data_IF_083662000420
#
_entry.id   IF_083662000420
#
_cell.length_a   1.000
_cell.length_b   1.000
_cell.length_c   1.000
_cell.angle_alpha   90.00
_cell.angle_beta   90.00
_cell.angle_gamma   90.00
#
_symmetry.space_group_name_H-M   'P 1'
#
loop_
_entity.id
_entity.type
_entity.pdbx_description
1 polymer ?
#
# COMPACT_ATOMS: atom_id res chain seq x y z
N UNK A 1 -17.04 -7.44 -12.98
CA UNK A 1 -16.76 -8.21 -11.87
C UNK A 1 -17.43 -9.96 -12.36
N UNK A 2 -16.24 -10.68 -12.02
CA UNK A 2 -16.09 -11.93 -12.77
C UNK A 2 -16.14 -12.87 -11.35
N UNK A 3 -16.74 -13.87 -11.77
CA UNK A 3 -17.35 -15.06 -10.25
C UNK A 3 -15.87 -15.81 -10.51
N UNK A 4 -15.02 -15.42 -9.17
CA UNK A 4 -14.00 -17.25 -9.04
C UNK A 4 -14.60 -18.06 -8.54
N UNK A 5 -14.49 -19.14 -8.95
CA UNK A 5 -14.79 -20.50 -8.16
C UNK A 5 -14.22 -20.77 -7.06
N UNK A 6 -14.60 -21.52 -5.81
CA UNK A 6 -13.49 -21.84 -4.73
C UNK A 6 -13.83 -23.25 -4.11
N UNK A 7 -12.87 -23.87 -4.15
CA UNK A 7 -12.74 -24.98 -3.47
C UNK A 7 -13.27 -25.24 -2.17
N UNK A 8 -13.96 -26.50 -1.76
CA UNK A 8 -14.05 -26.72 -0.03
C UNK A 8 -13.46 -25.88 0.84
N UNK A 9 -12.12 -26.16 0.26
CA UNK A 9 -11.68 -25.97 0.92
C UNK A 9 -11.13 -24.16 1.46
N UNK A 10 -11.79 -23.67 0.59
CA UNK A 10 -11.64 -21.89 0.23
C UNK A 10 -10.76 -21.34 -0.82
N UNK A 11 -9.81 -22.10 -1.64
CA UNK A 11 -8.49 -21.95 -2.32
C UNK A 11 -9.46 -21.59 -3.61
N UNK A 12 -8.94 -20.34 -4.17
CA UNK A 12 -9.81 -19.16 -5.42
C UNK A 12 -8.94 -20.10 -6.40
N UNK A 13 -10.28 -20.56 -7.51
CA UNK A 13 -9.53 -21.07 -8.75
C UNK A 13 -9.68 -20.14 -9.62
N UNK A 14 -8.75 -19.76 -10.63
CA UNK A 14 -8.90 -18.81 -11.88
C UNK A 14 -9.02 -19.62 -13.31
N UNK A 15 -9.48 -18.66 -14.54
CA UNK A 15 -10.18 -19.18 -15.31
C UNK A 15 -9.71 -20.24 -15.81
N UNK A 16 -8.20 -20.36 -15.72
CA UNK A 16 -7.54 -21.62 -16.30
C UNK A 16 -7.21 -23.04 -15.38
N UNK A 17 -8.16 -22.63 -14.13
CA UNK A 17 -8.20 -24.01 -13.27
C UNK A 17 -7.23 -23.79 -12.57
N UNK A 18 -6.09 -23.21 -12.40
CA UNK A 18 -4.99 -23.04 -11.06
C UNK A 18 -5.16 -21.97 -10.04
N UNK A 19 -4.66 -22.11 -9.44
CA UNK A 19 -4.79 -20.31 -8.37
C UNK A 19 -3.91 -20.13 -8.79
N UNK A 20 -4.88 -18.53 -8.83
CA UNK A 20 -4.03 -17.60 -9.19
C UNK A 20 -2.67 -17.11 -8.31
N UNK A 21 -1.91 -16.43 -9.04
CA UNK A 21 -0.72 -16.26 -8.17
C UNK A 21 -0.83 -15.29 -7.19
N UNK A 22 -1.54 -13.80 -7.42
CA UNK A 22 -1.91 -13.10 -6.31
C UNK A 22 -2.39 -13.71 -5.41
N UNK A 23 -3.17 -14.48 -4.80
CA UNK A 23 -3.74 -15.11 -4.31
C UNK A 23 -3.00 -16.24 -3.38
N UNK A 24 -1.94 -16.93 -4.07
CA UNK A 24 -0.61 -17.25 -3.41
C UNK A 24 -0.30 -16.68 -2.84
N UNK A 25 0.37 -15.60 -2.76
CA UNK A 25 1.29 -14.72 -2.10
C UNK A 25 0.60 -13.80 -1.41
N UNK A 26 -1.11 -13.85 -1.32
CA UNK A 26 -1.68 -13.49 -0.06
C UNK A 26 -1.99 -14.22 1.07
N UNK A 27 -2.14 -15.56 0.17
CA UNK A 27 -1.94 -16.38 1.33
C UNK A 27 -0.39 -16.85 2.42
N UNK A 28 0.40 -16.58 1.78
CA UNK A 28 1.54 -16.40 2.40
C UNK A 28 1.89 -15.10 3.35
N UNK A 29 1.49 -13.81 2.42
CA UNK A 29 1.61 -12.92 3.52
C UNK A 29 0.58 -12.56 5.09
N UNK A 30 -0.56 -13.84 4.75
CA UNK A 30 -1.63 -13.87 5.48
C UNK A 30 -1.29 -14.81 7.13
N UNK A 31 -0.56 -15.40 6.61
CA UNK A 31 -0.08 -17.30 7.59
C UNK A 31 1.22 -17.63 7.84
N UNK A 32 2.18 -17.25 6.21
CA UNK A 32 3.70 -17.35 5.99
C UNK A 32 4.62 -17.35 7.15
N UNK A 33 5.76 -17.27 7.19
CA UNK A 33 6.59 -17.26 7.86
C UNK A 33 7.75 -16.76 6.92
N UNK A 34 7.89 -15.38 7.29
CA UNK A 34 9.36 -14.73 6.60
C UNK A 34 10.76 -15.04 7.59
N UNK A 35 10.84 -16.07 8.59
CA UNK A 35 11.92 -16.37 9.44
C UNK A 35 13.35 -17.85 8.66
N UNK A 36 12.51 -17.78 7.65
CA UNK A 36 12.72 -19.28 6.56
C UNK A 36 13.44 -18.50 5.55
N UNK A 37 13.35 -17.25 4.90
CA UNK A 37 13.50 -16.73 3.58
C UNK A 37 15.21 -16.29 3.47
N UNK A 38 15.52 -16.84 4.11
CA UNK A 38 16.95 -17.46 3.58
C UNK A 38 17.67 -18.40 2.90
N UNK A 39 17.05 -19.73 3.05
CA UNK A 39 17.06 -20.91 2.80
C UNK A 39 15.63 -21.19 1.71
N UNK A 40 16.09 -22.40 1.04
CA UNK A 40 15.04 -22.76 0.22
C UNK A 40 14.51 -24.14 1.03
N UNK A 41 13.22 -24.49 0.97
CA UNK A 41 13.11 -25.65 1.22
C UNK A 41 13.75 -27.08 0.59
N UNK A 42 13.62 -28.40 0.94
CA UNK A 42 13.64 -29.33 0.48
C UNK A 42 12.72 -29.60 -0.98
N UNK A 43 12.03 -29.42 -0.51
CA UNK A 43 10.44 -29.48 -1.78
C UNK A 43 10.19 -28.25 -1.89
N UNK A 44 10.01 -28.23 -3.63
CA UNK A 44 9.95 -26.69 -4.17
C UNK A 44 8.94 -27.38 -5.19
N UNK A 45 7.19 -26.77 -5.10
CA UNK A 45 6.33 -26.47 -5.71
C UNK A 45 6.47 -25.82 -7.14
N UNK A 46 5.97 -26.01 -8.38
CA UNK A 46 6.11 -24.88 -9.53
C UNK A 46 5.05 -23.79 -9.19
N UNK A 47 5.24 -23.02 -9.95
CA UNK A 47 5.11 -21.49 -9.60
C UNK A 47 3.14 -21.41 -9.98
N UNK A 48 3.11 -22.68 -10.52
CA UNK A 48 1.42 -22.75 -11.25
C UNK A 48 1.14 -23.93 -10.63
N UNK A 49 -0.09 -24.09 -9.73
CA UNK A 49 -0.47 -25.00 -9.26
C UNK A 49 -2.22 -25.13 -8.97
N UNK A 50 -2.76 -26.11 -9.18
CA UNK A 50 -4.34 -26.34 -9.46
C UNK A 50 -4.58 -26.72 -8.10
N UNK A 51 -5.74 -25.94 -6.95
CA UNK A 51 -5.88 -26.53 -6.04
C UNK A 51 -5.75 -27.51 -4.64
N UNK A 52 -5.88 -28.67 -5.89
CA UNK A 52 -4.99 -29.84 -5.40
C UNK A 52 -3.80 -30.21 -4.81
N UNK A 53 -3.17 -29.16 -5.90
CA UNK A 53 -1.72 -29.82 -5.56
C UNK A 53 -0.82 -28.57 -4.51
N UNK A 54 -1.83 -27.37 -4.76
CA UNK A 54 -1.18 -26.42 -3.45
C UNK A 54 -1.98 -27.27 -2.11
N UNK A 55 -3.06 -27.94 -1.90
CA UNK A 55 -3.96 -27.94 -0.99
C UNK A 55 -3.02 -28.00 0.38
N UNK A 56 -2.14 -28.54 0.80
CA UNK A 56 -1.67 -29.26 2.07
C UNK A 56 -0.76 -27.38 1.77
N UNK A 57 0.15 -27.30 1.55
CA UNK A 57 0.97 -25.98 1.48
C UNK A 57 -0.24 -24.22 1.76
N UNK A 58 -1.60 -24.82 1.49
CA UNK A 58 -2.49 -23.56 1.58
C UNK A 58 -2.82 -23.81 3.44
N UNK A 59 -2.99 -24.89 4.10
CA UNK A 59 -3.25 -24.81 5.10
C UNK A 59 -2.13 -24.72 5.57
N UNK A 60 -1.23 -24.86 5.36
CA UNK A 60 0.50 -24.42 6.39
C UNK A 60 1.56 -24.29 5.32
N UNK A 61 1.58 -23.26 4.86
CA UNK A 61 3.03 -22.56 4.22
C UNK A 61 4.47 -23.28 4.52
N UNK A 62 4.67 -23.40 5.83
CA UNK A 62 5.74 -24.29 6.10
C UNK A 62 6.04 -25.45 5.31
N UNK A 63 5.77 -26.40 4.92
CA UNK A 63 5.47 -27.71 4.34
C UNK A 63 6.11 -27.67 3.36
N UNK A 64 6.68 -27.22 3.19
CA UNK A 64 7.60 -26.93 0.84
C UNK A 64 7.50 -25.20 1.05
N UNK A 65 7.80 -24.54 -0.49
CA UNK A 65 8.24 -23.94 -1.34
C UNK A 65 7.54 -23.67 -2.02
N UNK A 66 7.18 -22.62 -2.88
CA UNK A 66 6.86 -22.25 -3.70
C UNK A 66 7.36 -21.47 -4.62
N UNK A 67 8.04 -22.17 -5.73
CA UNK A 67 9.08 -21.13 -7.06
C UNK A 67 8.57 -19.60 -7.15
N UNK A 68 9.42 -19.01 -7.08
CA UNK A 68 9.00 -17.68 -6.91
C UNK A 68 8.13 -16.84 -6.32
N UNK A 69 7.83 -17.42 -4.88
CA UNK A 69 7.27 -17.09 -3.75
C UNK A 69 7.52 -16.97 -2.58
N UNK A 70 8.01 -17.78 -2.10
CA UNK A 70 8.65 -18.13 -1.04
C UNK A 70 10.01 -18.49 -0.70
N UNK A 71 10.70 -18.50 -2.21
CA UNK A 71 11.88 -19.03 -2.25
C UNK A 71 12.85 -18.17 -1.92
N UNK A 72 14.33 -18.56 -2.20
CA UNK A 72 15.51 -16.73 -1.60
C UNK A 72 15.37 -16.50 -2.87
N UNK A 73 15.27 -16.64 -4.19
CA UNK A 73 15.40 -15.41 -5.10
C UNK A 73 14.19 -15.26 -5.95
N UNK A 74 13.44 -15.30 -4.83
CA UNK A 74 11.75 -14.86 -5.24
C UNK A 74 11.73 -12.97 -5.69
N UNK A 75 11.70 -12.48 -6.52
CA UNK A 75 11.61 -10.87 -7.43
C UNK A 75 10.43 -10.88 -6.55
N UNK A 76 9.35 -11.28 -5.82
CA UNK A 76 8.81 -10.43 -5.10
C UNK A 76 8.87 -10.15 -3.61
N UNK A 77 10.07 -10.28 -3.12
CA UNK A 77 10.85 -9.87 -2.07
C UNK A 77 11.85 -9.44 -2.03
N UNK A 78 12.20 -9.26 -3.05
CA UNK A 78 14.07 -9.14 -3.80
C UNK A 78 13.58 -7.21 -3.05
N UNK A 79 15.05 -7.40 -2.80
CA UNK A 79 15.71 -5.78 -2.36
C UNK A 79 16.50 -5.20 -3.10
N UNK A 80 16.31 -3.96 -3.19
CA UNK A 80 17.67 -3.62 -4.35
C UNK A 80 19.29 -3.69 -3.24
N UNK A 81 20.13 -4.19 -3.74
CA UNK A 81 21.72 -4.16 -2.92
C UNK A 81 21.92 -2.72 -2.33
N UNK A 82 21.52 -1.64 -3.14
CA UNK A 82 21.95 -0.22 -1.96
C UNK A 82 21.33 0.03 -0.76
N UNK A 83 20.10 -0.89 -0.25
CA UNK A 83 19.31 -0.95 0.67
C UNK A 83 19.93 -2.18 1.69
N UNK A 84 20.50 -1.58 3.07
CA UNK A 84 21.28 -2.68 3.75
C UNK A 84 20.84 -2.53 4.75
N UNK A 85 20.65 -3.71 6.27
CA UNK A 85 20.40 -3.38 7.29
C UNK A 85 19.06 -3.57 7.70
N UNK A 86 18.58 -3.29 8.67
CA UNK A 86 16.85 -3.03 9.33
C UNK A 86 15.90 -2.64 8.00
N UNK A 87 16.40 -1.86 7.26
CA UNK A 87 15.08 -1.47 6.06
C UNK A 87 15.28 -2.77 5.21
N UNK A 88 16.20 -3.29 4.78
CA UNK A 88 16.30 -3.83 4.09
C UNK A 88 15.62 -5.46 4.35
N UNK A 89 15.58 -5.42 5.56
CA UNK A 89 14.78 -7.20 6.41
C UNK A 89 13.24 -6.62 6.32
N UNK A 90 13.09 -5.82 6.58
CA UNK A 90 11.45 -5.20 6.78
C UNK A 90 11.07 -5.26 5.26
N UNK A 91 11.54 -4.52 4.15
CA UNK A 91 11.22 -4.41 3.28
C UNK A 91 11.24 -6.08 2.34
N UNK A 92 11.93 -6.78 2.41
CA UNK A 92 12.32 -8.46 2.33
C UNK A 92 10.25 -8.56 2.34
N UNK A 93 9.96 -8.56 3.44
CA UNK A 93 8.57 -8.56 3.93
C UNK A 93 7.52 -8.63 3.55
N UNK A 94 7.64 -7.12 2.20
CA UNK A 94 6.30 -6.31 1.57
C UNK A 94 6.94 -7.16 0.09
N UNK A 95 5.73 -7.77 0.11
CA UNK A 95 5.69 -8.23 -1.48
C UNK A 95 5.37 -7.55 -2.53
N UNK A 96 6.09 -7.17 -3.29
CA UNK A 96 5.58 -6.48 -4.73
C UNK A 96 5.46 -7.19 -6.02
N UNK A 97 4.00 -7.20 -6.11
CA UNK A 97 3.91 -8.12 -7.56
C UNK A 97 3.81 -7.17 -9.11
N UNK A 98 4.94 -7.22 -9.07
CA UNK A 98 5.39 -6.13 -10.46
C UNK A 98 6.76 -7.18 -11.53
N UNK A 99 7.16 -6.44 -12.03
CA UNK A 99 8.60 -6.88 -12.90
C UNK A 99 9.23 -6.32 -11.45
N UNK A 100 10.73 -6.63 -12.34
CA UNK A 100 11.81 -6.59 -10.59
C UNK A 100 12.13 -4.80 -11.00
N UNK A 101 12.10 -4.26 -12.00
CA UNK A 101 12.82 -3.14 -12.17
C UNK A 101 11.51 -2.36 -11.14
N UNK A 102 10.54 -2.62 -11.66
CA UNK A 102 9.35 -1.43 -10.56
C UNK A 102 9.05 -1.91 -9.10
N UNK A 103 9.64 -3.15 -9.23
CA UNK A 103 9.67 -3.64 -7.58
C UNK A 103 10.86 -3.24 -6.67
N UNK A 104 11.80 -3.17 -7.29
CA UNK A 104 12.97 -2.51 -6.75
C UNK A 104 12.95 -0.84 -7.01
N UNK A 105 12.03 -0.38 -8.01
CA UNK A 105 12.01 1.21 -7.86
C UNK A 105 10.74 1.58 -6.10
N UNK A 106 9.88 0.64 -6.38
CA UNK A 106 9.01 1.26 -5.11
C UNK A 106 9.77 0.37 -4.22
N UNK A 107 10.25 -0.27 -4.02
CA UNK A 107 11.10 -0.42 -2.70
C UNK A 107 12.40 0.77 -2.32
N UNK A 108 12.89 1.03 -3.41
CA UNK A 108 13.81 2.63 -3.17
C UNK A 108 13.21 3.49 -2.49
N UNK A 109 12.01 3.64 -3.25
CA UNK A 109 10.97 5.08 -2.91
C UNK A 109 10.40 5.03 -1.80
N UNK A 110 9.89 3.66 -1.15
CA UNK A 110 10.21 3.25 0.46
C UNK A 110 10.95 3.34 1.29
N UNK A 111 12.06 2.65 0.44
CA UNK A 111 13.84 3.00 2.22
C UNK A 111 13.62 4.65 1.46
N UNK A 112 13.81 5.54 1.18
CA UNK A 112 13.94 6.76 0.64
C UNK A 112 12.78 7.57 1.62
N UNK A 113 12.00 7.29 1.70
CA UNK A 113 10.25 8.18 2.44
C UNK A 113 10.41 8.12 3.99
N UNK A 114 10.30 6.20 3.89
CA UNK A 114 10.50 6.04 5.96
C UNK A 114 11.47 5.52 6.40
N UNK A 115 11.71 5.51 7.55
CA UNK A 115 12.71 4.99 8.78
C UNK A 115 12.44 3.49 8.60
N UNK A 116 13.74 2.83 8.71
CA UNK A 116 13.68 1.51 9.28
C UNK A 116 12.42 0.80 10.04
N UNK A 117 12.35 1.53 11.38
CA UNK A 117 11.08 1.42 12.32
C UNK A 117 9.84 1.83 11.84
N UNK A 118 9.77 2.90 10.70
CA UNK A 118 8.16 2.78 10.15
C UNK A 118 7.91 1.79 9.10
N UNK A 119 9.08 1.34 8.51
CA UNK A 119 8.79 -0.28 7.59
C UNK A 119 8.66 -1.13 8.07
N UNK A 120 9.66 -1.60 9.21
CA UNK A 120 9.34 -2.97 10.18
C UNK A 120 7.79 -2.70 10.79
N UNK A 121 6.87 -1.66 11.46
CA UNK A 121 5.50 -1.27 11.29
C UNK A 121 4.67 -1.29 10.36
N UNK A 122 5.31 -1.13 9.04
CA UNK A 122 3.99 -1.90 7.59
C UNK A 122 4.74 -2.84 7.59
N UNK A 123 5.37 -3.68 7.98
CA UNK A 123 5.78 -5.40 7.41
C UNK A 123 5.36 -5.89 8.82
N UNK A 124 4.71 -5.81 9.77
CA UNK A 124 4.64 -6.37 10.84
C UNK A 124 3.39 -7.32 10.86
N UNK A 125 2.98 -8.47 11.69
CA UNK A 125 1.83 -9.54 11.29
C UNK A 125 1.86 -9.79 9.70
N UNK A 126 0.13 -9.55 9.62
CA UNK A 126 -0.31 -9.56 8.19
C UNK A 126 0.08 -8.39 7.16
N UNK A 127 1.75 -8.94 6.71
CA UNK A 127 2.10 -8.11 6.04
C UNK A 127 1.53 -7.53 4.59
N UNK A 128 2.36 -6.05 4.63
CA UNK A 128 1.56 -5.84 3.31
C UNK A 128 2.07 -5.85 1.95
N UNK A 129 1.25 -5.95 1.47
CA UNK A 129 0.93 -6.32 -0.60
C UNK A 129 1.01 -5.24 -1.26
N UNK A 130 1.72 -5.14 -2.09
CA UNK A 130 1.67 -4.39 -3.17
C UNK A 130 1.63 -5.01 -4.42
N UNK A 131 0.85 -4.06 -5.57
CA UNK A 131 -0.03 -4.87 -6.98
C UNK A 131 0.14 -3.91 -7.66
N UNK A 132 1.14 -4.08 -8.96
CA UNK A 132 1.46 -3.40 -10.02
C UNK A 132 0.03 -3.69 -10.77
N UNK A 133 -0.84 -2.44 -11.81
CA UNK A 133 -1.40 -2.70 -12.84
C UNK A 133 -1.25 -1.98 -14.39
N UNK A 134 -1.33 -2.08 -15.74
CA UNK A 134 -0.33 -1.09 -16.26
C UNK A 134 -1.19 0.28 -16.23
N UNK A 135 -3.09 0.19 -16.55
CA UNK A 135 -3.55 1.25 -16.46
C UNK A 135 -4.81 0.99 -15.39
N UNK A 136 -5.05 1.88 -14.72
CA UNK A 136 -5.67 2.16 -13.28
C UNK A 136 -6.56 3.61 -13.55
N UNK A 137 -7.83 3.36 -13.61
CA UNK A 137 -9.07 4.23 -14.80
C UNK A 137 -8.97 5.71 -13.96
N UNK A 138 -9.08 5.87 -12.98
CA UNK A 138 -9.37 6.91 -12.31
C UNK A 138 -8.78 7.73 -10.79
N UNK A 139 -7.54 6.11 -11.06
CA UNK A 139 -6.73 6.97 -9.94
C UNK A 139 -5.24 6.52 -10.45
N UNK A 140 -4.35 7.11 -9.77
CA UNK A 140 -2.56 6.58 -10.01
C UNK A 140 -1.98 5.10 -8.57
N UNK A 141 -3.20 5.23 -7.53
CA UNK A 141 -3.08 4.38 -6.71
C UNK A 141 -4.33 4.13 -6.23
N UNK A 142 -4.15 3.33 -4.88
CA UNK A 142 -5.22 3.18 -4.19
C UNK A 142 -5.10 2.21 -2.58
N UNK A 143 -5.54 2.27 -1.76
CA UNK A 143 -4.77 1.61 -0.34
C UNK A 143 -6.30 0.74 0.62
N UNK A 144 -6.36 -0.34 0.05
CA UNK A 144 -6.99 -1.85 0.65
C UNK A 144 -6.64 -2.19 1.89
N UNK A 145 -6.93 -1.46 3.05
CA UNK A 145 -7.07 -1.55 4.21
C UNK A 145 -7.61 -3.29 4.46
N UNK A 146 -7.37 -3.65 5.45
CA UNK A 146 -8.03 -5.16 6.17
C UNK A 146 -9.61 -4.64 6.35
N UNK A 147 -10.51 -5.23 5.99
CA UNK A 147 -11.81 -5.52 6.03
C UNK A 147 -12.38 -6.70 5.46
N UNK A 148 -13.71 -7.16 5.85
CA UNK A 148 -14.07 -8.34 4.86
C UNK A 148 -13.85 -8.16 3.70
N UNK A 149 -13.28 -9.43 3.26
CA UNK A 149 -12.69 -9.96 1.94
C UNK A 149 -11.29 -9.59 1.70
N UNK A 150 -10.94 -8.57 2.39
CA UNK A 150 -9.24 -7.96 2.32
C UNK A 150 -8.82 -8.78 3.50
N UNK A 151 -7.78 -9.65 3.62
CA UNK A 151 -7.60 -10.16 5.38
C UNK A 151 -5.79 -9.64 5.16
N UNK A 152 -5.36 -9.39 4.19
CA UNK A 152 -3.52 -8.70 4.27
C UNK A 152 -4.05 -7.50 3.41
N UNK A 153 -3.50 -6.20 3.97
CA UNK A 153 -3.59 -4.89 3.63
C UNK A 153 -2.87 -5.24 1.75
N UNK A 154 -3.77 -4.14 1.11
CA UNK A 154 -3.22 -4.12 0.05
C UNK A 154 -3.04 -2.67 -0.70
N UNK A 155 -1.66 -2.19 -1.14
CA UNK A 155 -1.37 -0.92 -2.16
C UNK A 155 -1.70 -1.83 -3.66
N UNK A 156 -2.44 -0.92 -4.55
CA UNK A 156 -2.46 -1.01 -5.84
C UNK A 156 -1.91 0.08 -6.46
N UNK A 157 -0.97 0.05 -7.18
CA UNK A 157 -0.55 1.19 -8.18
C UNK A 157 -1.07 0.83 -9.39
N UNK A 158 -0.63 2.20 -10.42
CA UNK A 158 -0.49 2.04 -11.95
C UNK A 158 1.04 1.79 -12.25
N UNK A 159 1.62 1.34 -12.79
CA UNK A 159 2.69 1.00 -13.41
C UNK A 159 3.39 2.56 -13.75
N UNK A 160 4.29 3.00 -13.00
CA UNK A 160 5.37 3.98 -13.32
C UNK A 160 4.79 5.82 -12.75
N UNK A 161 3.78 5.21 -11.72
CA UNK A 161 3.06 6.45 -10.92
C UNK A 161 4.12 7.04 -9.86
N UNK A 162 4.31 8.24 -9.41
CA UNK A 162 5.15 9.01 -9.33
C UNK A 162 5.68 8.55 -7.64
N UNK A 163 6.58 9.51 -6.88
CA UNK A 163 6.88 9.26 -5.45
C UNK A 163 6.41 9.60 -4.80
N UNK A 164 5.42 10.16 -5.19
CA UNK A 164 4.02 11.01 -4.19
C UNK A 164 2.95 10.21 -4.45
N UNK A 165 2.88 9.49 -5.25
CA UNK A 165 1.54 8.23 -5.17
C UNK A 165 2.09 6.98 -4.22
N UNK A 166 2.92 6.62 -4.10
CA UNK A 166 3.92 5.69 -3.83
C UNK A 166 3.61 5.50 -2.21
N UNK A 167 4.11 6.89 -1.88
CA UNK A 167 4.31 7.10 -0.39
C UNK A 167 2.78 7.75 0.34
N UNK A 168 2.06 8.17 -0.85
CA UNK A 168 0.64 8.12 -0.34
C UNK A 168 -0.25 6.80 -0.33
N UNK A 169 0.09 6.11 -1.08
CA UNK A 169 -0.76 4.70 -0.53
C UNK A 169 0.24 4.35 0.60
N UNK A 170 1.56 4.20 0.44
CA UNK A 170 2.11 3.98 1.89
C UNK A 170 1.81 4.85 3.24
N UNK A 171 1.54 5.94 3.20
CA UNK A 171 1.21 6.55 3.97
C UNK A 171 -0.16 6.51 5.04
N UNK A 172 -1.20 6.30 4.00
CA UNK A 172 -2.46 5.40 4.45
C UNK A 172 -2.49 4.16 4.95
N UNK A 173 -1.49 3.14 4.90
CA UNK A 173 -1.15 1.79 5.66
C UNK A 173 -0.19 2.40 6.81
N UNK A 174 0.40 3.00 6.49
CA UNK A 174 1.32 3.47 8.34
C UNK A 174 0.29 4.30 9.05
N UNK A 175 -0.84 4.62 8.35
CA UNK A 175 -1.71 5.94 9.52
C UNK A 175 -2.86 4.37 9.83
N UNK A 176 -2.85 3.73 9.47
CA UNK A 176 -4.08 2.57 9.48
C UNK A 176 -2.89 1.64 10.90
N UNK A 177 -2.09 1.31 10.44
CA UNK A 177 -1.54 0.49 11.29
C UNK A 177 -0.88 1.13 12.71
N UNK A 178 -0.63 2.51 13.21
CA UNK A 178 -0.24 3.26 13.76
C UNK A 178 -1.70 4.18 15.14
N UNK A 179 -3.13 3.62 14.31
CA UNK A 179 -4.02 3.76 14.78
C UNK A 179 -4.37 5.61 14.41
N UNK A 180 -4.02 6.49 13.58
CA UNK A 180 -3.99 7.49 12.92
C UNK A 180 -5.11 8.08 12.31
N UNK A 181 -5.69 6.89 10.94
CA UNK A 181 -6.53 6.77 10.25
C UNK A 181 -7.29 7.52 10.64
N UNK A 182 -8.25 8.79 9.94
CA UNK A 182 -9.87 9.19 10.43
C UNK A 182 -11.01 7.92 10.18
N UNK A 183 -10.84 6.53 9.61
CA UNK A 183 -11.09 5.71 9.30
C UNK A 183 -11.33 4.56 10.51
N UNK A 184 -12.43 4.69 11.15
CA UNK A 184 -13.30 3.91 12.31
C UNK A 184 -12.21 2.48 11.76
N UNK A 185 -11.67 2.08 13.57
CA UNK A 185 -11.57 0.60 12.77
C UNK A 185 -11.46 0.08 14.37
N UNK A 186 -11.53 -1.52 14.34
CA UNK A 186 -11.28 -2.11 14.98
C UNK A 186 -10.58 -3.14 15.26
N UNK A 187 -9.40 -3.44 15.85
CA UNK A 187 -8.53 -4.56 16.04
C UNK A 187 -7.92 -4.10 14.40
N UNK A 188 -7.56 -2.82 13.87
CA UNK A 188 -6.73 -2.97 12.54
C UNK A 188 -7.59 -3.55 11.82
N UNK A 189 -9.06 -3.68 11.62
CA UNK A 189 -9.72 -3.93 10.66
C UNK A 189 -10.94 -2.30 10.37
N UNK A 190 -11.09 -2.21 9.35
CA UNK A 190 -12.61 -1.53 8.84
C UNK A 190 -13.70 -1.87 9.55
N UNK A 191 -14.53 -0.82 10.67
CA UNK A 191 -15.59 -1.14 11.11
C UNK A 191 -16.93 -1.13 10.61
N UNK A 192 -17.68 -2.27 10.26
CA UNK A 192 -18.87 -2.34 9.61
C UNK A 192 -19.79 -1.15 9.94
N UNK A 193 -19.92 -0.53 10.85
CA UNK A 193 -20.82 0.42 10.90
C UNK A 193 -20.92 1.70 10.09
N UNK A 194 -19.29 1.53 9.90
CA UNK A 194 -18.75 2.59 8.99
C UNK A 194 -19.83 3.01 7.73
N UNK A 195 -20.37 1.28 7.00
CA UNK A 195 -20.60 1.31 6.12
C UNK A 195 -22.25 1.83 5.87
N UNK A 196 -22.67 2.07 7.29
CA UNK A 196 -24.34 2.07 7.27
C UNK A 196 -24.24 3.98 7.76
N UNK A 197 -23.34 4.75 7.61
CA UNK A 197 -22.62 5.59 8.34
C UNK A 197 -23.40 7.05 6.89
N UNK A 198 -24.37 7.72 7.27
CA UNK A 198 -24.77 8.85 6.16
C UNK A 198 -24.18 8.98 4.74
N UNK A 199 -23.92 9.01 3.59
CA UNK A 199 -22.93 9.49 2.87
C UNK A 199 -21.84 10.56 2.76
N UNK A 200 -22.93 11.92 3.38
CA UNK A 200 -22.31 12.55 4.04
C UNK A 200 -21.08 12.75 5.36
N UNK A 201 -21.36 11.91 5.92
CA UNK A 201 -20.53 11.41 6.90
C UNK A 201 -19.21 10.90 6.64
N UNK A 202 -19.28 9.82 5.50
CA UNK A 202 -18.30 9.07 4.95
C UNK A 202 -17.63 10.03 3.63
N UNK A 203 -18.17 10.51 3.14
CA UNK A 203 -17.13 11.85 2.71
C UNK A 203 -16.50 12.79 3.54
N UNK A 204 -17.19 12.76 4.82
CA UNK A 204 -16.35 13.51 5.53
C UNK A 204 -14.78 12.94 6.15
N UNK A 205 -15.38 11.55 6.65
CA UNK A 205 -14.08 11.09 7.00
C UNK A 205 -12.72 10.44 5.83
N UNK A 206 -13.23 10.48 4.57
CA UNK A 206 -12.63 10.11 3.56
C UNK A 206 -11.62 11.40 3.43
N UNK A 207 -12.39 12.66 3.36
CA UNK A 207 -12.13 13.94 2.46
C UNK A 207 -10.94 14.45 3.92
N UNK A 208 -11.23 13.85 5.15
CA UNK A 208 -9.99 14.28 6.13
C UNK A 208 -9.04 13.26 5.89
N UNK A 209 -9.33 12.06 5.79
CA UNK A 209 -8.16 10.81 5.50
C UNK A 209 -7.29 11.41 4.42
N UNK A 210 -8.15 11.83 3.06
CA UNK A 210 -6.92 11.98 1.92
C UNK A 210 -6.32 13.20 2.04
N UNK A 211 -6.86 14.20 3.06
CA UNK A 211 -6.13 15.38 3.31
C UNK A 211 -4.85 15.36 4.05
N UNK A 212 -5.33 14.91 5.35
CA UNK A 212 -4.00 14.26 6.28
C UNK A 212 -2.85 13.76 5.58
N UNK A 213 -3.20 12.77 4.95
CA UNK A 213 -2.49 11.46 4.11
C UNK A 213 -1.80 12.79 3.05
N UNK A 214 -1.94 13.35 2.25
CA UNK A 214 -1.47 14.36 1.57
C UNK A 214 -0.25 15.12 2.01
N UNK A 215 -1.15 15.87 3.25
CA UNK A 215 -0.04 16.45 4.17
C UNK A 215 1.23 15.63 4.65
N UNK A 216 1.27 14.41 5.10
CA UNK A 216 2.25 14.04 5.61
C UNK A 216 3.10 13.30 4.32
N UNK A 217 2.42 12.94 3.01
CA UNK A 217 3.26 12.46 2.15
C UNK A 217 4.34 13.49 1.56
N UNK A 218 3.53 15.01 1.03
CA UNK A 218 4.36 16.28 0.88
C UNK A 218 5.60 16.73 2.37
N UNK A 219 5.17 15.74 3.30
CA UNK A 219 6.99 16.03 4.57
C UNK A 219 7.67 14.57 4.32
N UNK A 220 6.93 13.69 3.66
CA UNK A 220 7.87 12.60 3.76
C UNK A 220 8.84 12.68 1.80
N UNK A 221 8.37 13.58 0.88
CA UNK A 221 9.24 13.16 -0.26
C UNK A 221 9.72 14.71 -1.03
N UNK A 222 10.32 14.91 -2.08
CA UNK A 222 10.53 15.75 -2.23
C UNK A 222 9.60 16.51 -3.37
N UNK A 223 9.73 17.51 -3.80
CA UNK A 223 9.60 18.31 -4.78
C UNK A 223 9.36 17.67 -5.90
N UNK A 224 7.68 16.79 -6.55
CA UNK A 224 7.53 15.92 -7.34
C UNK A 224 7.67 16.58 -8.97
N UNK A 225 7.65 16.47 -9.76
CA UNK A 225 7.71 16.85 -11.45
C UNK A 225 6.13 17.49 -11.49
N UNK A 226 5.17 16.36 -10.99
CA UNK A 226 4.28 16.13 -10.94
C UNK A 226 3.06 16.00 -9.99
N UNK A 227 2.21 17.62 -9.52
CA UNK A 227 1.66 17.13 -8.34
C UNK A 227 0.40 15.58 -8.14
N UNK A 228 0.09 15.82 -7.00
CA UNK A 228 -0.95 15.10 -7.07
C UNK A 228 -2.35 15.62 -7.27
N UNK A 229 -3.15 14.87 -7.92
CA UNK A 229 -4.69 15.55 -8.62
C UNK A 229 -5.44 16.12 -7.54
N UNK A 230 -4.74 15.72 -6.28
CA UNK A 230 -5.94 16.43 -4.70
C UNK A 230 -5.67 18.17 -4.83
N UNK A 231 -4.95 18.38 -5.66
CA UNK A 231 -4.36 19.82 -5.24
C UNK A 231 -5.57 20.60 -6.23
N UNK A 232 -6.06 19.97 -7.47
CA UNK A 232 -6.92 20.22 -8.22
C UNK A 232 -8.37 20.79 -7.51
N UNK A 233 -8.49 20.38 -6.61
CA UNK A 233 -9.48 20.72 -5.55
C UNK A 233 -9.37 21.65 -4.73
N UNK A 234 -8.58 22.58 -4.70
CA UNK A 234 -8.24 24.04 -4.15
C UNK A 234 -8.92 25.25 -4.84
N UNK A 235 -9.55 25.68 -4.46
CA UNK A 235 -10.14 26.79 -5.27
C UNK A 235 -9.42 28.22 -5.18
N UNK A 236 -9.49 28.73 -5.94
CA UNK A 236 -8.65 30.02 -6.40
C UNK A 236 -7.40 30.01 -6.41
N UNK A 237 -6.46 28.50 -6.10
CA UNK A 237 -4.70 28.53 -6.98
C UNK A 237 -5.05 27.31 -7.44
N UNK A 238 -3.66 27.49 -8.26
CA UNK A 238 -3.53 26.76 -9.65
C UNK A 238 -2.84 25.05 -8.67
N UNK A 239 -3.07 23.97 -9.16
CA UNK A 239 -2.27 22.60 -8.23
C UNK A 239 -1.27 22.91 -7.79
N UNK A 240 -0.39 22.94 -9.11
CA UNK A 240 1.20 23.35 -8.80
C UNK A 240 1.92 24.60 -7.70
N UNK A 241 0.90 25.63 -7.91
CA UNK A 241 1.23 26.46 -6.50
C UNK A 241 0.65 26.05 -5.04
N UNK A 242 -0.42 25.72 -5.22
CA UNK A 242 -0.59 24.77 -3.76
C UNK A 242 0.20 23.73 -3.30
N UNK A 243 0.25 22.67 -4.21
CA UNK A 243 2.16 21.80 -3.95
C UNK A 243 3.01 22.33 -3.46
N UNK A 244 3.60 23.51 -3.85
CA UNK A 244 5.50 24.11 -3.54
C UNK A 244 4.49 24.95 -2.53
N UNK A 245 3.07 25.45 -2.08
CA UNK A 245 3.07 26.22 -0.90
C UNK A 245 3.35 25.22 0.46
N UNK A 246 2.31 24.02 -0.26
CA UNK A 246 2.76 23.03 1.12
C UNK A 246 3.76 22.08 1.75
N UNK A 247 4.75 22.21 0.46
CA UNK A 247 6.18 21.44 0.62
C UNK A 247 6.89 22.66 1.51
N UNK A 248 6.47 23.84 1.34
CA UNK A 248 7.64 25.38 1.74
C UNK A 248 7.03 25.13 2.99
N UNK A 249 5.72 24.96 3.45
CA UNK A 249 5.05 25.35 4.78
C UNK A 249 5.17 24.13 5.78
N UNK A 250 5.43 22.90 5.20
CA UNK A 250 5.28 21.65 6.07
C UNK A 250 7.10 21.52 5.94
N UNK A 251 7.92 21.30 5.19
CA UNK A 251 9.13 20.69 5.01
C UNK A 251 10.00 21.71 4.46
N UNK A 252 9.93 23.03 3.83
CA UNK A 252 10.87 23.75 2.97
C UNK A 252 11.80 22.82 2.10
N UNK A 253 13.06 22.96 1.84
CA UNK A 253 13.74 22.22 1.08
C UNK A 253 14.11 21.09 1.65
N UNK A 254 13.55 20.22 2.01
CA UNK A 254 13.96 19.07 3.02
C UNK A 254 12.85 17.92 3.19
N UNK A 255 13.00 16.72 2.13
CA UNK A 255 11.85 15.57 2.66
C UNK A 255 12.32 15.19 4.59
N UNK A 256 11.19 14.93 5.23
CA UNK A 256 11.30 14.30 6.30
C UNK A 256 11.09 13.19 6.33
N UNK A 257 11.28 12.40 7.49
CA UNK A 257 11.30 10.98 7.49
C UNK A 257 10.89 10.97 9.75
N UNK A 258 10.09 9.76 9.63
CA UNK A 258 9.72 9.24 11.03
C UNK A 258 8.88 10.40 11.86
N UNK A 259 8.87 10.27 13.12
CA UNK A 259 8.17 11.58 13.83
C UNK A 259 8.21 13.04 13.80
N UNK A 260 9.36 13.00 12.21
CA UNK A 260 9.50 14.47 12.11
C UNK A 260 8.55 15.11 10.99
N UNK A 261 8.61 14.05 10.24
CA UNK A 261 7.61 14.26 9.01
C UNK A 261 6.20 14.08 9.46
N UNK A 262 5.74 13.31 10.51
CA UNK A 262 4.28 13.29 10.90
C UNK A 262 3.95 14.83 12.14
N UNK A 263 5.24 14.91 12.79
CA UNK A 263 4.96 16.65 13.61
C UNK A 263 4.79 17.54 12.50
N UNK A 264 5.50 17.96 11.42
CA UNK A 264 5.58 18.75 10.87
C UNK A 264 4.07 18.62 9.61
N UNK A 265 3.52 17.59 9.32
CA UNK A 265 2.36 17.86 8.38
C UNK A 265 0.93 18.24 9.55
N UNK A 266 1.31 17.52 10.96
CA UNK A 266 0.12 17.53 12.02
C UNK A 266 0.46 19.33 12.62
N UNK A 267 1.47 19.86 12.79
CA UNK A 267 1.58 21.52 13.35
C UNK A 267 1.54 22.15 12.13
N UNK A 268 1.42 22.02 10.58
CA UNK A 268 1.19 22.74 9.94
C UNK A 268 0.28 22.46 9.16
N UNK A 269 -1.11 21.84 9.48
CA UNK A 269 -1.94 21.33 8.34
C UNK A 269 -3.15 22.37 8.43
N UNK A 270 -3.08 23.46 9.37
CA UNK A 270 -4.08 24.12 9.25
C UNK A 270 -3.60 25.51 8.59
N UNK A 271 -2.43 25.53 8.14
CA UNK A 271 -1.51 26.66 7.26
C UNK A 271 -1.32 25.97 5.43
N UNK A 272 -1.94 24.26 5.34
CA UNK A 272 -1.46 23.82 4.19
C UNK A 272 -3.04 24.42 3.23
N UNK A 273 -2.78 24.82 2.02
CA UNK A 273 -3.97 24.60 1.04
C UNK A 273 -4.37 23.52 0.85
N UNK A 274 -4.05 22.20 1.42
CA UNK A 274 -4.50 20.92 0.98
C UNK A 274 -5.73 20.71 2.21
N UNK A 275 -5.31 21.60 3.24
CA UNK A 275 -6.43 21.70 4.23
C UNK A 275 -8.02 22.09 4.02
N UNK A 276 -8.09 23.37 2.48
CA UNK A 276 -8.84 24.06 2.11
C UNK A 276 -9.56 23.15 0.65
N UNK A 277 -8.97 22.00 0.20
CA UNK A 277 -9.67 21.22 -0.41
C UNK A 277 -10.77 20.54 -0.51
N UNK A 278 -11.88 20.73 -1.75
CA UNK A 278 -12.79 20.24 -1.40
C UNK A 278 -12.83 18.72 -2.18
N UNK A 279 -13.06 17.63 -1.46
CA UNK A 279 -12.70 16.28 -1.90
C UNK A 279 -14.47 15.71 -1.78
N UNK A 280 -15.48 16.34 -1.87
CA UNK A 280 -16.73 15.98 -2.02
C UNK A 280 -16.67 14.75 -2.81
N UNK A 281 -17.21 13.92 -3.12
CA UNK A 281 -17.67 12.24 -4.10
C UNK A 281 -19.13 13.52 -4.89
N UNK A 282 -19.28 14.87 -4.40
CA UNK A 282 -20.76 15.16 -5.47
C UNK A 282 -20.15 16.05 -6.78
N UNK A 283 -19.97 14.80 -7.76
CA UNK A 283 -20.22 15.27 -9.05
C UNK A 283 -21.46 15.60 -9.00
N UNK A 284 -21.85 16.83 -9.37
CA UNK A 284 -22.93 17.31 -10.27
C UNK A 284 -21.93 18.29 -11.06
N UNK A 285 -21.89 17.60 -12.57
CA UNK A 285 -21.17 18.37 -13.41
C UNK A 285 -21.36 19.85 -13.85
N UNK A 286 -19.90 20.33 -13.99
CA UNK A 286 -20.28 21.82 -15.67
C UNK A 286 -19.67 21.08 -16.69
N UNK A 287 -20.60 21.11 -17.47
CA UNK A 287 -20.53 21.00 -18.71
C UNK A 287 -19.22 21.85 -19.47
#
# INVERSE_FOLDING_TARGET
>A
MFRRGRTPKGIPVGKDGYVPRRDIVRRFQEIGDFRDSESDDSVILPGKLTPEQIAEWWENPSVCDIEGIDTKESDIYSVPLSIRGKKRKALKRIAVLSDRKESDRIKKILADSFTAEELEEMAEGRSLMVTVQPHLRDCTGFYLRRQDGVPVPEIVLEEGTTADGIVHEAVHHLRAREGRSAFPTRNGVLDQGYRRLPKSERDTIVGREEKETVAETVARTRIDPVESGYYDRIPGQSSRAAYLHDQEVISGSKALKGRAAVKAAERNYGRTSISRAILSANRKGKR
#
